data_IF_013562069159
#
_entry.id   IF_013562069159
#
_cell.length_a   1.000
_cell.length_b   1.000
_cell.length_c   1.000
_cell.angle_alpha   90.00
_cell.angle_beta   90.00
_cell.angle_gamma   90.00
#
_symmetry.space_group_name_H-M   'P 1'
#
loop_
_entity.id
_entity.type
_entity.pdbx_description
1 polymer ?
#
# COMPACT_ATOMS: atom_id res chain seq x y z
N UNK A 1 28.93 73.22 16.09
CA UNK A 1 29.05 71.95 15.26
C UNK A 1 28.06 70.92 15.65
N UNK A 2 27.38 70.47 15.99
CA UNK A 2 27.12 69.09 16.13
C UNK A 2 27.42 68.37 15.08
N UNK A 3 28.13 67.21 15.38
CA UNK A 3 28.28 66.05 14.01
C UNK A 3 26.96 64.67 14.50
N UNK A 4 26.09 64.61 14.02
CA UNK A 4 25.43 63.62 14.34
C UNK A 4 26.12 62.55 13.17
N UNK A 5 26.40 61.34 14.09
CA UNK A 5 26.49 59.52 13.29
C UNK A 5 25.84 59.30 13.63
N UNK A 6 25.05 59.16 11.91
CA UNK A 6 24.02 57.96 11.46
C UNK A 6 24.26 56.90 11.07
N UNK A 7 24.40 55.84 12.42
CA UNK A 7 24.26 54.17 12.64
C UNK A 7 23.57 53.56 11.34
N UNK A 8 24.08 53.54 10.14
CA UNK A 8 23.39 52.57 9.11
C UNK A 8 23.38 51.28 9.92
N UNK A 9 22.55 50.46 10.68
CA UNK A 9 22.41 49.06 10.74
C UNK A 9 21.99 48.47 9.89
N UNK A 10 22.98 47.80 9.06
CA UNK A 10 22.78 46.68 7.71
C UNK A 10 22.30 45.86 8.21
N UNK A 11 21.59 45.35 8.09
CA UNK A 11 20.22 44.09 8.05
C UNK A 11 20.43 42.67 7.17
N UNK A 12 21.86 41.98 7.71
CA UNK A 12 22.00 41.33 6.86
C UNK A 12 21.44 40.02 7.03
N UNK A 13 20.95 40.03 5.44
CA UNK A 13 19.25 39.11 5.62
C UNK A 13 19.69 37.53 5.02
N UNK A 14 20.13 37.05 5.72
CA UNK A 14 20.65 35.69 5.36
C UNK A 14 19.71 35.02 4.24
N UNK A 15 20.14 34.50 3.13
CA UNK A 15 19.16 33.76 2.37
C UNK A 15 18.41 32.22 3.04
N UNK A 16 17.29 32.15 3.26
CA UNK A 16 16.89 30.96 4.17
C UNK A 16 16.95 29.95 2.47
N UNK A 17 18.21 29.19 2.83
CA UNK A 17 18.67 28.45 1.81
C UNK A 17 17.81 27.15 2.13
N UNK A 18 16.50 26.74 1.33
CA UNK A 18 15.50 25.72 1.47
C UNK A 18 16.66 24.62 2.06
N UNK A 19 15.97 23.95 2.70
CA UNK A 19 16.63 22.29 3.11
C UNK A 19 17.07 22.03 1.58
N UNK A 20 17.50 21.06 1.25
CA UNK A 20 17.78 19.97 0.53
C UNK A 20 17.12 18.75 1.00
N UNK A 21 16.20 18.62 0.02
CA UNK A 21 14.64 17.15 0.06
C UNK A 21 15.73 16.28 0.25
N UNK A 22 15.38 15.51 0.94
CA UNK A 22 16.17 13.62 0.83
C UNK A 22 15.09 13.35 -0.26
N UNK A 23 15.67 12.52 -1.01
CA UNK A 23 15.33 11.52 -2.17
C UNK A 23 15.29 10.16 -1.83
N UNK A 24 14.10 9.94 -1.85
CA UNK A 24 13.17 8.47 -1.56
C UNK A 24 12.85 7.87 -2.47
N UNK A 25 12.90 6.51 -2.33
CA UNK A 25 12.41 5.44 -3.46
C UNK A 25 11.61 4.55 -2.53
N UNK A 26 10.86 4.35 -3.05
CA UNK A 26 9.33 3.44 -2.20
C UNK A 26 9.04 2.29 -3.51
N UNK A 27 8.86 1.20 -2.97
CA UNK A 27 8.81 0.20 -3.83
C UNK A 27 7.45 -0.11 -4.66
N UNK A 28 6.55 0.63 -4.21
CA UNK A 28 4.84 0.75 -4.99
C UNK A 28 4.05 1.57 -4.31
N UNK A 29 3.27 1.90 -4.83
CA UNK A 29 2.60 3.62 -4.72
C UNK A 29 2.06 3.19 -3.75
N UNK A 30 1.28 2.52 -2.77
CA UNK A 30 1.07 2.09 -1.23
C UNK A 30 2.29 2.73 -0.25
N UNK A 31 3.09 1.89 -0.75
CA UNK A 31 4.23 2.78 0.08
C UNK A 31 4.58 4.01 -0.03
N UNK A 32 4.68 4.56 -1.04
CA UNK A 32 4.54 5.88 -1.77
C UNK A 32 3.73 6.75 -1.17
N UNK A 33 2.45 6.35 -0.55
CA UNK A 33 1.51 7.35 -0.54
C UNK A 33 1.92 7.45 1.25
N UNK A 34 2.50 6.04 2.14
CA UNK A 34 2.35 6.56 3.56
C UNK A 34 3.88 7.26 3.50
N UNK A 35 4.57 7.15 2.63
CA UNK A 35 5.61 8.25 2.76
C UNK A 35 5.46 9.22 2.78
N UNK A 36 4.74 9.50 1.59
CA UNK A 36 4.33 11.11 1.23
C UNK A 36 3.61 11.62 2.48
N UNK A 37 2.68 10.51 3.49
CA UNK A 37 1.96 11.49 4.24
C UNK A 37 2.85 11.64 5.39
N UNK A 38 4.10 10.89 5.80
CA UNK A 38 5.04 11.19 6.73
C UNK A 38 6.05 12.41 6.08
N UNK A 39 6.71 12.14 5.02
CA UNK A 39 7.57 13.16 4.50
C UNK A 39 7.08 14.74 4.40
N UNK A 40 5.88 15.00 3.44
CA UNK A 40 5.38 16.36 2.86
C UNK A 40 6.25 16.51 2.12
N UNK A 41 6.28 18.05 2.05
CA UNK A 41 7.36 18.53 1.25
C UNK A 41 8.69 18.50 1.46
N UNK A 42 9.39 17.61 2.59
CA UNK A 42 10.76 17.82 2.98
C UNK A 42 11.16 16.75 2.25
N UNK A 43 10.60 15.98 1.81
CA UNK A 43 11.47 14.90 0.55
C UNK A 43 11.37 14.64 -1.04
N UNK A 44 11.85 14.27 -1.52
CA UNK A 44 11.95 14.08 -2.92
C UNK A 44 11.72 12.65 -2.81
N UNK A 45 10.05 12.25 -3.63
CA UNK A 45 9.75 10.91 -3.27
C UNK A 45 9.61 10.43 -4.73
N UNK A 46 9.91 9.19 -4.85
CA UNK A 46 9.55 8.25 -6.69
C UNK A 46 9.19 7.07 -6.26
N UNK A 47 8.30 6.67 -6.74
CA UNK A 47 7.45 5.65 -6.10
C UNK A 47 8.31 4.35 -7.96
N UNK A 48 8.49 3.00 -7.67
CA UNK A 48 9.20 2.44 -8.49
C UNK A 48 7.89 1.68 -9.44
N UNK A 49 6.75 1.24 -8.84
CA UNK A 49 6.01 0.31 -8.93
C UNK A 49 4.93 1.51 -9.05
N UNK A 50 4.09 2.41 -10.23
CA UNK A 50 3.16 3.32 -9.80
C UNK A 50 1.83 3.10 -10.06
N UNK A 51 0.68 3.82 -9.85
CA UNK A 51 -0.53 3.58 -10.32
C UNK A 51 -1.05 2.40 -10.80
N UNK A 52 -1.91 1.29 -10.69
CA UNK A 52 -2.26 0.21 -11.15
C UNK A 52 -1.18 -0.44 -11.59
N UNK A 53 -0.40 -0.28 -10.87
CA UNK A 53 0.84 -1.49 -11.17
C UNK A 53 0.85 -2.99 -10.75
N UNK A 54 1.26 -3.83 -10.52
CA UNK A 54 1.16 -5.02 -10.11
C UNK A 54 3.03 -5.32 -9.80
N UNK A 55 3.16 -4.97 -8.16
CA UNK A 55 4.08 -5.32 -7.74
C UNK A 55 4.65 -6.27 -7.57
N UNK A 56 3.79 -7.29 -7.83
CA UNK A 56 4.57 -8.74 -7.84
C UNK A 56 5.14 -9.37 -8.93
N UNK A 57 5.05 -8.64 -10.41
CA UNK A 57 5.37 -9.57 -11.81
C UNK A 57 6.35 -8.01 -12.54
N UNK A 58 6.57 -6.97 -11.64
CA UNK A 58 7.36 -5.57 -12.07
C UNK A 58 9.23 -6.17 -12.59
N UNK A 59 9.27 -5.42 -13.76
CA UNK A 59 9.99 -5.47 -14.49
C UNK A 59 10.89 -4.29 -14.67
N UNK A 60 11.83 -4.18 -13.57
CA UNK A 60 12.52 -3.13 -13.70
C UNK A 60 13.15 -2.19 -14.73
N UNK A 61 13.27 -1.13 -14.96
CA UNK A 61 13.65 -0.53 -16.20
C UNK A 61 14.81 0.04 -15.90
N UNK A 62 16.21 0.56 -16.84
CA UNK A 62 17.68 0.98 -16.21
C UNK A 62 17.16 2.33 -15.71
N UNK A 63 16.10 2.72 -15.82
CA UNK A 63 16.16 4.60 -15.18
C UNK A 63 15.55 3.97 -13.72
N UNK A 64 15.45 2.94 -13.11
CA UNK A 64 15.24 2.35 -11.91
C UNK A 64 16.32 2.26 -10.94
N UNK A 65 17.23 1.81 -11.67
CA UNK A 65 18.28 1.94 -11.09
C UNK A 65 18.88 2.59 -10.69
N UNK A 66 19.37 4.02 -11.40
CA UNK A 66 19.59 5.35 -11.33
C UNK A 66 18.69 6.21 -9.84
N UNK A 67 17.41 5.84 -10.27
CA UNK A 67 16.94 6.62 -9.06
C UNK A 67 17.02 5.94 -7.58
N UNK A 68 17.33 4.33 -7.58
CA UNK A 68 17.72 3.90 -6.67
C UNK A 68 19.23 4.12 -6.05
N UNK A 69 20.36 4.82 -7.08
CA UNK A 69 21.62 4.98 -6.62
C UNK A 69 21.45 5.87 -6.10
N UNK A 70 20.27 7.09 -6.67
CA UNK A 70 20.50 8.62 -5.81
C UNK A 70 19.89 9.05 -4.37
N UNK A 71 19.18 7.61 -4.88
CA UNK A 71 18.10 7.93 -3.15
C UNK A 71 19.17 7.72 -1.85
N UNK A 72 18.51 8.48 -0.92
CA UNK A 72 19.16 8.62 0.43
C UNK A 72 18.23 6.98 1.42
N UNK A 73 17.10 6.80 1.03
CA UNK A 73 16.34 5.67 1.47
C UNK A 73 15.92 4.96 0.57
N UNK A 74 16.00 3.86 0.54
CA UNK A 74 14.76 3.22 -0.15
C UNK A 74 13.72 1.67 0.99
N UNK A 75 12.82 2.59 0.86
CA UNK A 75 11.56 2.08 1.62
C UNK A 75 10.45 0.51 0.79
N UNK A 76 10.65 -0.34 1.30
CA UNK A 76 10.36 -1.44 0.54
C UNK A 76 9.11 -2.16 1.81
N UNK A 77 8.22 -3.11 1.34
CA UNK A 77 7.55 -3.83 1.83
C UNK A 77 8.07 -5.25 2.54
N UNK A 78 9.02 -5.22 2.51
CA UNK A 78 9.89 -6.80 2.80
C UNK A 78 8.57 -8.11 2.45
N UNK A 79 8.53 -9.01 3.61
CA UNK A 79 7.95 -10.01 3.54
C UNK A 79 7.46 -11.23 2.06
N UNK A 80 9.18 -10.79 1.24
CA UNK A 80 8.97 -11.65 0.22
C UNK A 80 8.14 -10.79 -1.23
N UNK A 81 7.49 -9.70 -0.61
CA UNK A 81 6.80 -9.16 -1.99
C UNK A 81 7.46 -8.71 -3.10
N UNK A 82 8.91 -8.21 -2.63
CA UNK A 82 9.53 -7.39 -3.93
C UNK A 82 10.76 -8.38 -4.32
N UNK A 83 10.73 -9.17 -4.70
CA UNK A 83 11.62 -10.26 -5.17
C UNK A 83 12.54 -10.29 -6.14
N UNK A 84 12.13 -8.75 -6.92
CA UNK A 84 12.87 -8.04 -8.19
C UNK A 84 14.21 -7.24 -7.56
N UNK A 85 13.34 -7.11 -6.50
CA UNK A 85 14.20 -5.66 -5.82
C UNK A 85 15.91 -5.99 -5.27
N UNK A 86 15.94 -7.14 -4.67
CA UNK A 86 17.78 -7.24 -4.05
C UNK A 86 18.38 -6.97 -5.30
N UNK A 87 18.04 -7.78 -6.84
CA UNK A 87 19.27 -7.54 -7.92
C UNK A 87 19.19 -6.36 -8.10
N UNK A 88 18.31 -5.50 -8.13
CA UNK A 88 18.29 -3.96 -8.91
C UNK A 88 19.28 -2.87 -7.82
N UNK A 89 18.65 -3.34 -6.62
CA UNK A 89 19.62 -2.21 -5.51
C UNK A 89 20.98 -2.56 -5.93
N UNK A 90 21.77 -4.13 -5.67
CA UNK A 90 22.65 -4.64 -6.38
C UNK A 90 23.44 -3.71 -7.38
N UNK A 91 22.59 -3.39 -8.26
CA UNK A 91 22.71 -3.47 -9.30
C UNK A 91 23.53 -1.85 -9.71
N UNK A 92 22.23 -1.53 -9.10
CA UNK A 92 22.52 0.47 -8.56
C UNK A 92 23.83 0.75 -8.42
N UNK A 93 24.33 -0.59 -7.31
CA UNK A 93 25.80 -0.07 -6.63
C UNK A 93 25.40 1.09 -5.57
N UNK A 94 24.15 0.94 -5.14
CA UNK A 94 23.77 2.31 -4.05
C UNK A 94 24.20 2.16 -2.67
N UNK A 95 24.51 3.30 -2.42
CA UNK A 95 24.88 3.59 -0.46
C UNK A 95 23.66 3.75 -0.18
N UNK A 96 21.99 3.67 -0.54
CA UNK A 96 21.04 4.06 -0.26
C UNK A 96 20.53 3.05 1.38
N UNK A 97 19.83 3.45 2.11
CA UNK A 97 18.97 2.38 3.25
C UNK A 97 18.44 1.87 2.91
N UNK A 98 17.86 0.73 3.08
CA UNK A 98 17.14 0.00 2.63
C UNK A 98 16.25 -0.72 3.77
N UNK A 99 15.22 -0.20 4.05
CA UNK A 99 14.21 0.10 5.19
C UNK A 99 12.81 -0.88 5.12
N UNK A 100 12.35 -1.73 5.70
CA UNK A 100 11.59 -2.68 5.54
C UNK A 100 10.43 -1.83 6.30
N UNK A 101 9.43 -1.77 6.04
CA UNK A 101 8.17 -0.80 6.36
C UNK A 101 7.39 -1.39 7.47
N UNK A 102 7.07 -3.33 6.87
CA UNK A 102 6.63 -4.31 7.68
C UNK A 102 7.27 -4.83 9.26
N UNK A 103 8.96 -4.35 9.09
CA UNK A 103 9.87 -4.87 10.49
C UNK A 103 9.20 -4.64 11.81
N UNK A 104 8.06 -4.03 12.16
CA UNK A 104 7.17 -4.20 13.35
C UNK A 104 6.24 -5.15 13.33
N UNK A 105 5.73 -5.58 11.87
CA UNK A 105 4.54 -6.60 12.00
C UNK A 105 4.72 -8.36 12.08
N UNK A 106 4.37 -8.69 13.14
CA UNK A 106 3.69 -10.27 13.04
C UNK A 106 3.55 -10.65 11.84
N UNK A 107 4.31 -11.56 11.25
CA UNK A 107 3.30 -11.51 9.90
C UNK A 107 2.56 -12.79 9.80
N UNK A 108 1.70 -13.42 8.87
CA UNK A 108 0.44 -14.17 8.59
C UNK A 108 1.42 -15.20 7.71
N UNK A 109 1.41 -16.14 8.46
CA UNK A 109 2.13 -17.75 7.77
C UNK A 109 1.14 -18.29 6.63
N UNK A 110 1.22 -18.70 5.68
CA UNK A 110 1.06 -19.10 4.10
C UNK A 110 1.96 -20.38 3.87
N UNK A 111 1.93 -21.59 4.44
CA UNK A 111 2.72 -22.54 4.57
C UNK A 111 4.19 -22.00 5.43
N UNK A 112 5.28 -22.28 4.32
CA UNK A 112 7.15 -21.77 4.65
C UNK A 112 6.62 -20.35 4.36
N UNK A 113 5.85 -20.02 3.16
CA UNK A 113 6.63 -18.11 3.32
C UNK A 113 5.58 -17.20 4.13
N UNK A 114 5.71 -16.35 4.12
CA UNK A 114 4.81 -14.95 4.74
C UNK A 114 3.98 -14.62 3.71
N UNK A 115 2.47 -14.14 4.01
CA UNK A 115 1.66 -13.48 2.88
C UNK A 115 2.05 -12.06 3.41
N UNK A 116 2.45 -11.38 1.93
CA UNK A 116 3.16 -10.22 1.91
C UNK A 116 2.31 -8.95 2.46
N UNK A 117 0.50 -8.74 2.30
CA UNK A 117 0.14 -7.88 1.94
C UNK A 117 -0.50 -7.88 3.04
N UNK A 118 0.37 -7.15 4.02
CA UNK A 118 0.19 -6.62 5.68
C UNK A 118 -0.72 -5.22 5.86
N UNK A 119 -0.37 -4.61 4.53
CA UNK A 119 -1.05 -3.03 4.45
C UNK A 119 -3.03 -3.33 4.38
N UNK A 120 -3.37 -4.37 4.03
CA UNK A 120 -4.65 -4.66 3.85
C UNK A 120 -5.46 -4.57 5.43
N UNK A 121 -4.69 -4.83 6.48
CA UNK A 121 -5.16 -4.18 7.80
C UNK A 121 -4.67 -2.57 8.00
N UNK A 122 -5.65 -1.97 8.89
CA UNK A 122 -5.27 -0.85 8.81
C UNK A 122 -4.82 -0.63 10.33
N UNK A 123 -4.76 -1.37 11.18
CA UNK A 123 -3.52 -1.53 12.35
C UNK A 123 -1.84 -1.85 11.97
N UNK A 124 -2.20 -2.25 11.12
CA UNK A 124 -0.82 -2.87 10.69
C UNK A 124 -0.13 -1.78 9.31
N UNK A 125 -0.94 -0.63 8.84
CA UNK A 125 -0.84 0.14 8.09
C UNK A 125 -0.40 1.69 9.24
N UNK A 126 -1.32 1.44 10.64
CA UNK A 126 -0.15 2.13 11.48
C UNK A 126 1.18 2.12 12.24
N UNK A 127 1.57 0.66 12.21
CA UNK A 127 3.18 -0.18 12.45
C UNK A 127 4.19 0.61 10.93
N UNK A 128 3.70 0.62 9.49
CA UNK A 128 4.17 0.75 8.76
C UNK A 128 4.21 2.14 8.69
N UNK A 129 3.78 3.59 9.09
CA UNK A 129 3.96 4.58 9.49
C UNK A 129 4.34 4.88 9.80
N UNK A 130 4.93 4.15 11.73
CA UNK A 130 5.99 4.02 12.55
C UNK A 130 7.10 3.99 12.03
N UNK A 131 7.24 2.95 11.42
CA UNK A 131 8.28 2.45 11.08
C UNK A 131 8.92 3.69 10.12
N UNK A 132 7.96 4.28 9.13
CA UNK A 132 8.81 5.28 8.01
C UNK A 132 9.08 6.17 9.04
N UNK A 133 8.29 6.64 9.96
CA UNK A 133 8.40 8.02 10.54
C UNK A 133 10.01 7.90 11.16
N UNK A 134 10.01 6.66 12.00
CA UNK A 134 11.50 6.36 12.32
C UNK A 134 12.54 6.58 11.50
N UNK A 135 12.63 5.78 10.08
CA UNK A 135 13.19 5.92 9.35
C UNK A 135 13.93 7.26 8.84
N UNK A 136 12.73 8.11 8.62
CA UNK A 136 12.89 9.43 7.87
C UNK A 136 13.97 10.18 8.91
N UNK A 137 12.73 9.71 10.35
CA UNK A 137 13.96 11.11 11.39
C UNK A 137 15.75 10.92 11.50
N UNK A 138 16.04 9.25 11.47
CA UNK A 138 17.16 9.42 11.55
C UNK A 138 18.29 9.82 10.33
N UNK A 139 17.52 9.22 8.55
CA UNK A 139 17.57 10.11 7.62
C UNK A 139 17.97 11.38 7.69
N UNK A 140 17.09 12.82 8.47
CA UNK A 140 17.34 13.38 8.44
C UNK A 140 17.29 14.19 9.97
N UNK A 141 17.58 14.23 11.23
CA UNK A 141 17.72 14.20 12.56
C UNK A 141 16.92 15.84 12.47
N UNK A 142 17.43 16.97 11.38
CA UNK A 142 17.13 18.13 11.26
C UNK A 142 15.33 18.34 11.18
N UNK A 143 14.76 17.66 10.95
CA UNK A 143 13.73 17.70 10.48
C UNK A 143 12.81 16.37 11.34
N UNK A 144 13.61 15.50 12.18
CA UNK A 144 12.41 14.10 12.57
C UNK A 144 11.37 14.98 13.53
N UNK A 145 11.41 15.91 14.31
CA UNK A 145 10.32 16.19 14.55
C UNK A 145 8.59 17.02 13.74
N UNK A 146 9.39 16.97 12.44
CA UNK A 146 8.35 17.65 11.58
C UNK A 146 7.58 15.91 10.72
N UNK A 147 8.72 14.88 10.96
CA UNK A 147 8.45 13.74 10.39
C UNK A 147 7.04 13.04 11.56
N UNK A 148 7.72 13.16 12.72
CA UNK A 148 6.80 12.05 13.81
C UNK A 148 5.87 13.54 14.10
N UNK A 149 5.14 14.14 13.46
CA UNK A 149 4.19 14.92 13.94
C UNK A 149 3.52 15.04 12.84
N UNK A 150 4.04 14.53 11.28
CA UNK A 150 3.01 14.43 10.63
C UNK A 150 2.74 12.96 10.62
N UNK A 151 3.04 12.23 10.92
CA UNK A 151 3.16 10.77 11.33
C UNK A 151 1.62 10.63 12.61
N UNK A 152 2.55 11.56 13.80
CA UNK A 152 0.97 11.82 14.88
C UNK A 152 -0.09 11.94 13.96
N UNK A 153 -0.39 12.61 13.11
CA UNK A 153 -2.23 13.42 12.07
C UNK A 153 -1.93 12.38 11.33
N UNK A 154 -1.24 11.26 10.75
CA UNK A 154 -1.69 10.32 9.89
C UNK A 154 -2.46 9.13 10.74
N UNK A 155 -1.79 8.75 11.53
CA UNK A 155 -2.10 7.68 12.47
C UNK A 155 -3.50 7.87 12.99
N UNK A 156 -3.94 9.49 13.27
CA UNK A 156 -5.16 9.86 14.24
C UNK A 156 -5.95 9.59 12.75
N UNK A 157 -5.71 9.96 11.28
CA UNK A 157 -6.57 9.46 10.44
C UNK A 157 -7.05 8.03 9.88
N UNK A 158 -5.93 7.30 10.43
CA UNK A 158 -5.88 5.60 9.92
C UNK A 158 -6.83 4.97 11.41
N UNK A 159 -6.60 5.39 12.58
CA UNK A 159 -7.87 5.26 13.83
C UNK A 159 -8.55 5.43 13.23
N UNK A 160 -9.52 6.80 12.84
CA UNK A 160 -10.56 6.89 11.97
C UNK A 160 -11.12 5.83 11.35
N UNK A 161 -10.47 5.60 10.34
CA UNK A 161 -10.29 5.05 9.07
C UNK A 161 -10.85 3.36 9.47
N UNK A 162 -10.31 2.76 10.70
CA UNK A 162 -9.72 1.34 11.68
C UNK A 162 -11.24 1.39 11.88
N UNK A 163 -11.78 2.10 12.58
CA UNK A 163 -13.42 2.55 13.22
C UNK A 163 -14.34 1.95 11.92
N UNK A 164 -14.44 3.00 10.86
CA UNK A 164 -15.37 2.97 9.64
C UNK A 164 -15.70 1.41 9.41
N UNK A 165 -14.40 0.89 8.86
CA UNK A 165 -13.96 -0.17 8.77
C UNK A 165 -14.63 -1.48 9.79
N UNK A 166 -14.33 -1.62 11.02
CA UNK A 166 -15.05 -2.24 12.02
C UNK A 166 -16.74 -1.96 11.89
N UNK A 167 -17.10 -0.49 11.88
CA UNK A 167 -18.78 -0.50 11.76
C UNK A 167 -19.84 -1.01 10.41
N UNK A 168 -18.85 -0.58 9.38
CA UNK A 168 -19.02 -1.12 7.67
C UNK A 168 -19.47 -2.32 7.87
N UNK A 169 -18.25 -3.54 8.17
CA UNK A 169 -18.13 -4.84 8.26
C UNK A 169 -19.39 -5.69 9.73
N UNK A 170 -19.08 -4.95 10.55
CA UNK A 170 -20.66 -5.22 11.54
C UNK A 170 -21.43 -5.40 11.13
N UNK A 171 -22.18 -4.61 9.97
CA UNK A 171 -23.38 -4.44 9.06
C UNK A 171 -23.66 -5.80 8.12
N UNK A 172 -22.61 -6.49 7.71
CA UNK A 172 -22.50 -7.70 6.90
C UNK A 172 -22.83 -8.83 7.50
N UNK A 173 -23.97 -9.41 7.38
CA UNK A 173 -24.17 -10.38 7.98
C UNK A 173 -23.22 -11.78 8.14
N UNK A 174 -23.43 -12.42 9.03
CA UNK A 174 -22.12 -13.32 9.06
C UNK A 174 -22.00 -14.55 8.30
N UNK A 175 -23.20 -14.89 7.56
CA UNK A 175 -23.43 -15.93 6.41
C UNK A 175 -22.79 -15.68 4.79
N UNK A 176 -22.71 -14.31 4.87
CA UNK A 176 -22.52 -13.33 3.67
C UNK A 176 -21.02 -12.74 4.01
N UNK A 177 -20.06 -13.06 4.81
CA UNK A 177 -18.58 -12.39 5.10
C UNK A 177 -18.06 -13.55 4.09
N UNK A 178 -18.19 -14.20 3.02
CA UNK A 178 -17.13 -14.70 2.27
C UNK A 178 -17.49 -14.52 1.38
N UNK A 179 -16.59 -14.27 0.01
CA UNK A 179 -16.49 -13.29 -1.51
C UNK A 179 -15.55 -14.30 -2.04
N UNK A 180 -15.30 -13.89 -3.05
CA UNK A 180 -14.23 -14.56 -4.05
C UNK A 180 -13.27 -13.13 -4.49
N UNK A 181 -11.93 -12.96 -4.37
CA UNK A 181 -10.62 -12.01 -5.23
C UNK A 181 -10.94 -12.60 -6.43
N UNK A 182 -9.64 -11.92 -6.51
CA UNK A 182 -8.63 -12.56 -8.34
C UNK A 182 -7.64 -13.37 -7.46
N UNK A 183 -6.38 -12.88 -6.24
CA UNK A 183 -5.73 -13.47 -5.79
C UNK A 183 -5.52 -13.30 -4.24
N UNK A 184 -4.84 -13.92 -3.87
CA UNK A 184 -4.71 -13.93 -2.49
C UNK A 184 -4.35 -13.00 -1.54
N UNK A 185 -4.78 -11.63 -1.64
CA UNK A 185 -4.16 -10.54 -0.78
C UNK A 185 -5.08 -10.12 0.22
N UNK A 186 -6.17 -10.80 0.88
CA UNK A 186 -7.14 -10.07 1.81
C UNK A 186 -6.53 -10.82 2.99
N UNK A 187 -5.57 -11.51 3.23
CA UNK A 187 -5.45 -12.60 4.18
C UNK A 187 -5.41 -11.37 5.90
N UNK A 188 -4.74 -10.43 5.97
CA UNK A 188 -4.76 -9.85 6.82
C UNK A 188 -6.14 -8.85 6.88
N UNK A 189 -6.67 -8.40 6.04
CA UNK A 189 -8.08 -8.09 6.10
C UNK A 189 -9.23 -9.02 6.78
N UNK A 190 -9.20 -10.31 6.56
CA UNK A 190 -9.47 -11.13 6.72
C UNK A 190 -9.38 -11.92 8.40
N UNK A 191 -8.14 -11.84 8.79
CA UNK A 191 -7.97 -11.66 9.69
C UNK A 191 -8.74 -11.22 10.94
N UNK A 192 -8.19 -9.46 10.25
CA UNK A 192 -8.81 -8.03 10.97
C UNK A 192 -9.91 -7.83 11.51
N UNK A 193 -10.82 -8.31 10.40
CA UNK A 193 -12.03 -7.75 10.21
C UNK A 193 -13.17 -9.06 9.84
N UNK A 194 -12.84 -10.60 9.83
CA UNK A 194 -13.82 -11.56 10.14
C UNK A 194 -14.32 -11.45 8.58
N UNK A 195 -14.19 -10.85 7.41
CA UNK A 195 -14.42 -11.05 5.97
C UNK A 195 -13.37 -12.39 5.50
N UNK A 196 -14.07 -12.98 4.96
CA UNK A 196 -13.32 -14.26 4.35
C UNK A 196 -13.40 -14.19 2.99
N UNK A 197 -11.75 -14.24 2.38
CA UNK A 197 -11.77 -14.06 1.50
C UNK A 197 -10.98 -15.39 0.62
N UNK A 198 -11.70 -16.29 -0.68
CA UNK A 198 -11.24 -16.79 -1.49
C UNK A 198 -10.86 -17.15 -2.77
N UNK A 199 -9.50 -17.33 -3.28
CA UNK A 199 -9.39 -16.29 -4.53
C UNK A 199 -8.38 -17.65 -5.60
N UNK A 200 -8.47 -17.60 -6.62
CA UNK A 200 -8.23 -18.91 -7.87
C UNK A 200 -6.61 -18.51 -7.59
N UNK A 201 -6.05 -17.54 -7.79
CA UNK A 201 -4.45 -17.15 -7.51
C UNK A 201 -4.62 -17.34 -6.14
N UNK A 202 -3.12 -17.68 -5.94
CA UNK A 202 -1.92 -17.48 -5.02
C UNK A 202 -1.63 -15.92 -4.58
N UNK A 203 -0.82 -16.50 -3.35
CA UNK A 203 -0.45 -15.06 -2.80
C UNK A 203 0.43 -14.02 -3.80
N UNK A 204 0.89 -14.48 -5.38
CA UNK A 204 1.70 -13.58 -6.02
C UNK A 204 0.82 -14.04 -7.20
N UNK A 205 0.66 -13.09 -8.06
CA UNK A 205 0.35 -12.89 -9.32
C UNK A 205 1.08 -13.66 -10.78
N UNK A 206 2.32 -13.95 -10.04
CA UNK A 206 3.42 -14.20 -11.08
C UNK A 206 2.87 -16.02 -11.77
N UNK A 207 1.56 -16.86 -11.25
CA UNK A 207 1.45 -18.08 -11.68
C UNK A 207 -0.36 -17.42 -12.21
N UNK A 208 -0.51 -18.29 -13.34
CA UNK A 208 -1.59 -18.27 -13.67
C UNK A 208 -2.47 -19.73 -13.33
N UNK A 209 -3.68 -19.91 -12.52
CA UNK A 209 -4.45 -20.99 -11.24
C UNK A 209 -4.73 -21.76 -13.33
N UNK A 210 -4.55 -23.19 -12.59
CA UNK A 210 -4.91 -24.53 -12.99
C UNK A 210 -6.34 -24.45 -13.67
N UNK A 211 -6.85 -24.98 -14.39
CA UNK A 211 -8.28 -25.58 -14.56
C UNK A 211 -8.59 -26.68 -13.48
N UNK A 212 -7.85 -26.87 -12.51
CA UNK A 212 -8.49 -27.69 -11.36
C UNK A 212 -9.00 -26.57 -10.30
N UNK A 213 -7.87 -25.65 -10.04
CA UNK A 213 -8.22 -24.47 -9.23
C UNK A 213 -9.36 -23.54 -9.48
N UNK A 214 -9.25 -23.11 -10.84
CA UNK A 214 -10.38 -23.02 -10.84
C UNK A 214 -12.37 -23.43 -11.11
N UNK A 215 -11.85 -24.74 -11.83
CA UNK A 215 -13.25 -25.88 -11.20
C UNK A 215 -13.43 -26.02 -9.90
N UNK A 216 -12.46 -26.20 -8.93
CA UNK A 216 -12.91 -25.57 -7.36
C UNK A 216 -13.16 -24.78 -7.02
N UNK A 217 -12.88 -23.78 -7.47
CA UNK A 217 -13.75 -22.27 -7.33
C UNK A 217 -15.35 -22.15 -7.41
N UNK A 218 -15.31 -22.89 -8.59
CA UNK A 218 -16.63 -22.80 -9.12
C UNK A 218 -17.30 -23.56 -8.39
N UNK A 219 -16.70 -24.38 -8.17
CA UNK A 219 -17.33 -26.12 -6.99
C UNK A 219 -17.88 -25.55 -5.97
N UNK A 220 -16.95 -24.46 -4.88
CA UNK A 220 -17.10 -23.93 -3.67
C UNK A 220 -18.38 -23.08 -3.42
N UNK A 221 -18.13 -22.15 -4.71
CA UNK A 221 -19.01 -20.66 -5.28
C UNK A 221 -20.46 -21.34 -4.90
N UNK A 222 -20.93 -22.41 -5.66
CA UNK A 222 -21.96 -23.16 -5.89
C UNK A 222 -22.40 -23.93 -4.62
N UNK A 223 -21.70 -24.43 -3.88
CA UNK A 223 -21.94 -25.46 -2.54
C UNK A 223 -21.93 -24.72 -1.37
N UNK A 224 -21.39 -23.36 -1.33
CA UNK A 224 -21.78 -22.51 -0.26
C UNK A 224 -22.36 -21.33 -0.73
N UNK A 225 -22.94 -21.14 -1.91
CA UNK A 225 -23.49 -20.03 -2.15
C UNK A 225 -23.03 -18.80 -1.49
N UNK A 226 -22.02 -18.18 -2.15
CA UNK A 226 -21.05 -17.71 -2.22
C UNK A 226 -21.53 -16.52 -2.58
N UNK A 227 -21.87 -14.92 -2.45
CA UNK A 227 -22.66 -13.48 -2.74
C UNK A 227 -22.34 -13.18 -3.91
N UNK A 228 -20.77 -12.89 -3.86
CA UNK A 228 -20.07 -12.00 -4.48
C UNK A 228 -18.95 -12.12 -5.00
N UNK A 229 -18.31 -12.13 -6.67
CA UNK A 229 -17.19 -12.04 -6.63
C UNK A 229 -16.22 -10.56 -7.01
N UNK A 230 -15.17 -10.58 -6.63
CA UNK A 230 -14.73 -9.31 -6.81
C UNK A 230 -13.16 -9.60 -7.62
N UNK A 231 -13.43 -8.04 -9.06
CA UNK A 231 -12.44 -7.71 -9.93
C UNK A 231 -11.38 -7.12 -8.52
N UNK A 232 -9.93 -7.00 -9.42
CA UNK A 232 -8.90 -6.17 -8.89
C UNK A 232 -8.34 -5.48 -10.37
N UNK A 233 -7.67 -4.49 -9.33
CA UNK A 233 -7.14 -3.25 -10.63
C UNK A 233 -6.00 -3.90 -11.07
N UNK A 234 -5.58 -4.17 -10.84
CA UNK A 234 -3.89 -4.94 -10.89
C UNK A 234 -3.97 -6.61 -11.95
N UNK A 235 -4.70 -6.70 -12.05
CA UNK A 235 -5.22 -7.51 -12.76
C UNK A 235 -6.55 -8.33 -13.97
N UNK A 236 -6.17 -8.81 -14.40
CA UNK A 236 -6.94 -9.26 -15.94
C UNK A 236 -8.29 -10.18 -15.26
N UNK A 237 -9.49 -9.16 -15.73
CA UNK A 237 -10.92 -9.23 -15.17
C UNK A 237 -11.57 -10.31 -15.70
N UNK A 238 -11.33 -10.92 -17.20
CA UNK A 238 -11.85 -12.62 -17.57
C UNK A 238 -11.69 -13.23 -17.13
N UNK A 239 -10.74 -13.75 -16.15
CA UNK A 239 -11.56 -15.05 -15.31
C UNK A 239 -12.22 -14.90 -14.14
N UNK A 240 -12.44 -13.59 -13.59
CA UNK A 240 -13.24 -13.85 -12.56
C UNK A 240 -14.41 -13.13 -13.10
N UNK A 241 -14.64 -12.99 -14.37
CA UNK A 241 -16.24 -12.31 -15.15
C UNK A 241 -16.56 -13.81 -15.38
N UNK A 242 -15.64 -14.92 -16.04
CA UNK A 242 -16.22 -15.92 -16.56
C UNK A 242 -16.84 -17.33 -15.04
N UNK A 243 -16.20 -16.79 -13.97
CA UNK A 243 -16.13 -17.63 -13.19
C UNK A 243 -18.05 -17.57 -12.10
N UNK A 244 -18.11 -15.94 -12.36
CA UNK A 244 -19.39 -15.53 -12.17
C UNK A 244 -20.18 -15.98 -13.05
N UNK A 245 -19.84 -15.57 -14.44
CA UNK A 245 -20.77 -16.32 -15.12
C UNK A 245 -21.14 -17.91 -15.31
N UNK A 246 -20.57 -18.74 -14.96
CA UNK A 246 -20.89 -19.71 -14.45
C UNK A 246 -21.30 -20.02 -13.23
N UNK A 247 -21.27 -19.28 -12.44
CA UNK A 247 -21.83 -19.62 -11.20
C UNK A 247 -23.17 -18.85 -10.91
N UNK A 248 -23.53 -18.05 -11.45
CA UNK A 248 -24.11 -16.92 -10.98
C UNK A 248 -24.00 -15.87 -10.02
N UNK A 249 -22.98 -15.60 -9.60
CA UNK A 249 -22.14 -15.09 -8.50
C UNK A 249 -22.16 -13.78 -8.70
N UNK A 250 -22.88 -12.18 -7.77
CA UNK A 250 -23.08 -11.24 -8.44
C UNK A 250 -21.26 -10.65 -8.53
N UNK A 251 -21.03 -9.73 -9.71
CA UNK A 251 -19.88 -9.17 -9.54
C UNK A 251 -19.53 -8.08 -8.81
N UNK A 252 -19.17 -7.93 -7.62
CA UNK A 252 -19.18 -6.88 -6.77
C UNK A 252 -18.95 -5.38 -6.85
N UNK A 253 -17.74 -5.79 -8.33
CA UNK A 253 -17.05 -4.00 -8.58
C UNK A 253 -15.63 -4.55 -8.55
N UNK A 254 -14.74 -3.91 -8.31
CA UNK A 254 -13.50 -4.08 -8.87
C UNK A 254 -12.52 -3.57 -7.32
N UNK A 255 -11.94 -4.23 -6.55
CA UNK A 255 -11.62 -3.93 -5.50
C UNK A 255 -9.84 -3.33 -5.76
N UNK A 256 -9.33 -3.02 -5.02
CA UNK A 256 -7.68 -1.97 -5.37
C UNK A 256 -6.83 -3.04 -4.36
N UNK A 257 -6.37 -4.17 -4.34
CA UNK A 257 -5.28 -4.92 -4.10
C UNK A 257 -4.01 -4.38 -3.48
N UNK A 258 -3.32 -4.26 -4.43
CA UNK A 258 -1.54 -4.24 -4.25
C UNK A 258 -1.27 -2.97 -5.27
N UNK A 259 -1.92 -1.90 -5.20
CA UNK A 259 -1.48 -0.87 -6.18
C UNK A 259 -2.73 0.49 -5.98
N UNK A 260 -2.47 1.53 -5.88
CA UNK A 260 -3.42 2.53 -5.65
C UNK A 260 -3.94 2.86 -7.23
N UNK A 261 -4.70 3.68 -7.47
CA UNK A 261 -5.05 3.83 -8.74
C UNK A 261 -4.10 5.70 -8.82
N UNK A 262 -4.03 5.75 -10.39
CA UNK A 262 -3.70 7.34 -10.70
C UNK A 262 -4.93 8.40 -9.68
N UNK A 263 -4.60 9.69 -9.67
CA UNK A 263 -5.12 10.78 -9.62
C UNK A 263 -6.42 10.96 -9.56
N UNK A 264 -6.42 10.65 -10.84
CA UNK A 264 -8.28 10.85 -11.14
C UNK A 264 -8.79 9.39 -11.00
N UNK A 265 -8.21 8.06 -10.08
CA UNK A 265 -9.17 7.07 -9.78
C UNK A 265 -9.67 6.66 -8.69
N UNK A 266 -10.07 6.12 -8.92
CA UNK A 266 -10.89 5.38 -7.64
C UNK A 266 -10.62 5.61 -6.40
N UNK A 267 -9.27 5.26 -6.26
CA UNK A 267 -8.56 5.22 -4.89
C UNK A 267 -7.21 5.64 -5.11
N UNK A 268 -6.98 7.00 -4.71
CA UNK A 268 -5.84 7.79 -5.37
C UNK A 268 -5.07 7.86 -3.81
N UNK A 269 -5.11 6.94 -3.08
CA UNK A 269 -4.56 7.24 -1.73
C UNK A 269 -5.07 6.24 -0.90
N UNK A 270 -4.09 5.55 -0.11
CA UNK A 270 -4.25 4.59 0.95
C UNK A 270 -5.90 4.79 1.81
N UNK A 271 -5.80 5.65 2.10
CA UNK A 271 -7.80 5.53 3.05
C UNK A 271 -8.54 5.93 1.76
N UNK A 272 -8.67 6.39 0.30
CA UNK A 272 -9.25 6.30 -0.65
C UNK A 272 -9.33 4.85 -0.83
N UNK A 273 -8.54 3.97 -0.84
CA UNK A 273 -8.40 2.64 -1.08
C UNK A 273 -9.28 1.85 -0.30
N UNK A 274 -9.42 1.67 1.16
CA UNK A 274 -9.75 1.16 1.96
C UNK A 274 -11.12 1.52 2.08
N UNK A 275 -11.72 2.87 2.01
CA UNK A 275 -12.99 3.58 2.06
C UNK A 275 -13.91 2.72 0.13
N UNK A 276 -13.36 2.67 -0.61
CA UNK A 276 -13.74 2.07 -1.36
C UNK A 276 -13.61 0.71 -1.55
N UNK A 277 -12.94 0.51 -1.04
CA UNK A 277 -12.93 -1.42 -0.73
C UNK A 277 -14.31 -1.75 0.02
N UNK A 278 -14.03 -1.08 0.93
CA UNK A 278 -15.26 -1.87 2.19
C UNK A 278 -16.43 -1.05 1.86
N UNK A 279 -17.02 -0.40 1.04
CA UNK A 279 -18.29 0.64 0.48
C UNK A 279 -18.30 -0.78 -1.10
N UNK A 280 -17.50 -0.91 -1.84
CA UNK A 280 -17.65 -2.21 -2.61
C UNK A 280 -18.13 -3.66 -1.94
N UNK A 281 -17.48 -4.23 -1.10
CA UNK A 281 -17.71 -5.22 0.09
C UNK A 281 -19.31 -5.68 0.43
N UNK A 282 -19.09 -4.04 1.24
CA UNK A 282 -20.73 -3.74 1.85
C UNK A 282 -22.36 -4.18 0.58
N UNK A 283 -22.10 -3.28 -0.50
CA UNK A 283 -22.68 -2.89 -1.47
C UNK A 283 -22.80 -4.19 -1.91
N UNK A 284 -22.00 -5.13 -2.73
CA UNK A 284 -22.29 -6.60 -2.67
C UNK A 284 -22.70 -7.48 -2.01
N UNK A 285 -22.64 -7.49 -0.83
CA UNK A 285 -23.09 -8.23 0.02
C UNK A 285 -24.92 -8.39 1.12
N UNK A 286 -24.83 -6.55 0.82
CA UNK A 286 -25.58 -6.36 1.48
C UNK A 286 -27.41 -7.10 0.84
N UNK A 287 -27.51 -7.64 -0.09
CA UNK A 287 -28.22 -8.21 -0.50
C UNK A 287 -29.38 -7.90 -1.43
#
# INVERSE_FOLDING_TARGET
>A
MRFLLFLALLLISSPLQAAERIKIVASFSILADFVRNVGGDRIDLTALVGADGDVHVYTPAPGDAKRIAEAKLVIVNGLGLEGWLPRLVQSAGSKAQVVTATAGIAPLKLGAAADPHAWQSVPNARIYVTDIANALAVADPDEAEFFRAQARTYLDKLETLDREVREAVAKIPLERRKVISTHDAFGYFAAEYGVQFVAPLGVSTETEPSARDIAAIIGQIKAQKIPAVFLENISDDRLIRRIAAETGAKVGGTLISDGLTGEKGLAPTYIDMVRHNIKALTSAVAG
#
